data_IF_157590613036
#
_entry.id   IF_157590613036
#
_cell.length_a   1.000
_cell.length_b   1.000
_cell.length_c   1.000
_cell.angle_alpha   90.00
_cell.angle_beta   90.00
_cell.angle_gamma   90.00
#
_symmetry.space_group_name_H-M   'P 1'
#
loop_
_entity.id
_entity.type
_entity.pdbx_description
1 polymer ?
#
# COMPACT_ATOMS: atom_id res chain seq x y z
N UNK A 1 -8.50 8.21 -15.09
CA UNK A 1 -7.56 7.93 -13.87
C UNK A 1 -6.80 7.29 -13.86
N UNK A 2 -5.15 7.65 -13.38
CA UNK A 2 -3.91 7.45 -13.10
C UNK A 2 -3.62 6.66 -11.93
N UNK A 3 -4.76 5.43 -11.60
CA UNK A 3 -4.32 4.82 -10.22
C UNK A 3 -2.94 3.67 -10.68
N UNK A 4 -2.51 3.42 -11.51
CA UNK A 4 -1.17 2.46 -12.05
C UNK A 4 -0.70 2.63 -10.34
N UNK A 5 0.07 4.11 -10.05
CA UNK A 5 0.71 4.04 -9.24
C UNK A 5 0.99 4.21 -8.11
N UNK A 6 -1.02 4.15 -7.69
CA UNK A 6 -1.08 3.71 -6.33
C UNK A 6 -1.40 2.15 -5.71
N UNK A 7 -1.91 1.57 -6.72
CA UNK A 7 -2.25 -0.03 -6.73
C UNK A 7 -0.45 -0.50 -6.94
N UNK A 8 0.65 0.42 -7.31
CA UNK A 8 1.97 -0.25 -7.35
C UNK A 8 2.43 -0.03 -6.01
N UNK A 9 2.31 1.42 -5.25
CA UNK A 9 2.44 1.50 -3.97
C UNK A 9 2.35 0.61 -3.04
N UNK A 10 0.62 0.25 -3.39
CA UNK A 10 0.41 -0.62 -2.35
C UNK A 10 0.95 -1.96 -2.42
N UNK A 11 1.06 -2.79 -3.46
CA UNK A 11 1.58 -3.80 -3.73
C UNK A 11 2.91 -3.80 -3.24
N UNK A 12 3.86 -2.90 -3.33
CA UNK A 12 5.03 -3.18 -2.92
C UNK A 12 5.17 -2.84 -1.04
N UNK A 13 3.76 -1.78 -0.95
CA UNK A 13 4.42 -1.60 0.51
C UNK A 13 4.18 -2.91 1.06
N UNK A 14 2.78 -3.70 0.65
CA UNK A 14 2.27 -5.05 1.38
C UNK A 14 2.77 -5.82 1.18
N UNK A 15 4.27 -5.83 0.15
CA UNK A 15 5.09 -7.03 0.07
C UNK A 15 5.97 -6.57 0.93
N UNK A 16 6.60 -6.11 1.24
CA UNK A 16 7.57 -5.50 2.16
C UNK A 16 7.22 -5.60 3.54
N UNK A 17 6.27 -5.54 3.98
CA UNK A 17 5.50 -5.59 5.06
C UNK A 17 5.45 -6.90 5.14
N UNK A 18 4.77 -7.75 4.56
CA UNK A 18 5.13 -9.14 4.20
C UNK A 18 6.11 -10.59 4.66
N UNK A 19 7.05 -9.67 4.29
CA UNK A 19 8.25 -10.36 4.64
C UNK A 19 9.69 -9.69 5.64
N UNK A 20 9.01 -8.47 5.92
CA UNK A 20 9.64 -7.80 7.34
C UNK A 20 9.90 -8.38 8.55
N UNK A 21 10.93 -8.23 9.29
CA UNK A 21 10.90 -8.40 10.90
C UNK A 21 9.62 -7.75 11.29
N UNK A 22 9.19 -8.01 12.91
CA UNK A 22 8.49 -7.47 13.58
C UNK A 22 9.20 -6.25 14.01
N UNK A 23 10.58 -6.29 14.17
CA UNK A 23 11.54 -4.96 15.27
C UNK A 23 11.55 -3.95 13.93
N UNK A 24 11.16 -3.92 12.32
CA UNK A 24 11.19 -3.01 11.67
C UNK A 24 10.38 -2.09 12.13
N UNK A 25 10.70 -1.07 11.78
CA UNK A 25 9.65 0.31 11.41
C UNK A 25 8.78 0.49 10.60
N UNK A 26 7.89 0.68 10.33
CA UNK A 26 7.12 0.35 9.03
C UNK A 26 6.84 1.89 8.26
N UNK A 27 7.27 2.54 8.81
CA UNK A 27 7.58 4.13 8.59
C UNK A 27 8.78 3.79 7.45
N UNK A 28 10.05 3.33 7.80
CA UNK A 28 10.56 2.79 6.81
C UNK A 28 10.17 2.10 5.67
N UNK A 29 9.64 1.50 5.79
CA UNK A 29 9.48 0.52 4.36
C UNK A 29 8.43 1.45 4.04
N UNK A 30 7.43 1.72 4.40
CA UNK A 30 6.47 2.53 3.85
C UNK A 30 6.96 4.25 3.06
N UNK A 31 8.29 4.35 3.27
CA UNK A 31 8.80 5.44 2.90
C UNK A 31 9.36 5.14 1.23
N UNK A 32 9.99 4.04 1.28
CA UNK A 32 10.92 3.43 0.56
C UNK A 32 9.94 2.78 -0.58
N UNK A 33 8.71 2.66 -0.32
CA UNK A 33 7.51 1.75 -1.18
C UNK A 33 7.03 3.43 -2.00
N UNK A 34 6.77 4.20 -1.17
CA UNK A 34 6.46 5.46 -1.78
C UNK A 34 7.49 6.23 -2.33
N UNK A 35 8.50 6.20 -2.23
CA UNK A 35 9.36 7.04 -3.19
C UNK A 35 9.94 6.49 -4.29
N UNK A 36 9.99 4.34 -4.80
CA UNK A 36 10.00 3.94 -6.02
C UNK A 36 8.92 3.98 -6.64
N UNK A 37 7.24 4.43 -6.24
CA UNK A 37 6.49 4.79 -7.12
C UNK A 37 5.44 5.91 -6.53
N UNK A 38 4.83 6.51 -5.99
CA UNK A 38 3.76 7.68 -5.62
C UNK A 38 4.16 9.06 -5.73
N UNK A 39 5.86 8.52 -5.30
CA UNK A 39 6.52 9.96 -5.26
C UNK A 39 6.89 11.18 -6.99
N UNK A 40 6.74 10.29 -7.71
CA UNK A 40 7.33 10.61 -8.79
C UNK A 40 5.85 11.33 -9.70
N UNK A 41 4.76 11.18 -8.94
CA UNK A 41 3.36 11.68 -9.25
C UNK A 41 3.03 12.84 -8.31
N UNK A 42 3.60 13.05 -7.35
CA UNK A 42 3.46 13.86 -6.54
C UNK A 42 4.07 14.93 -6.23
N UNK A 43 3.90 16.39 -6.26
CA UNK A 43 4.44 17.89 -6.05
C UNK A 43 5.20 17.99 -4.76
N UNK A 44 6.52 18.60 -4.40
CA UNK A 44 7.13 18.75 -3.69
C UNK A 44 6.39 18.75 -2.35
N UNK A 45 5.01 19.69 -2.28
CA UNK A 45 4.55 19.71 -0.48
C UNK A 45 4.14 18.43 -0.59
N UNK A 46 3.30 17.84 -1.29
CA UNK A 46 2.47 16.47 -1.23
C UNK A 46 3.66 15.38 -0.45
N UNK A 47 4.81 15.66 -0.82
CA UNK A 47 5.68 14.53 -0.71
C UNK A 47 6.43 14.53 0.51
N UNK A 48 6.87 16.05 1.09
CA UNK A 48 6.80 16.44 2.18
C UNK A 48 5.98 16.27 3.04
N UNK A 49 4.65 16.38 3.44
CA UNK A 49 3.35 15.93 4.05
C UNK A 49 3.70 13.99 4.23
N UNK A 50 3.69 13.75 2.91
CA UNK A 50 3.72 12.11 2.95
C UNK A 50 4.88 11.13 3.83
N UNK A 51 6.10 12.19 4.23
CA UNK A 51 7.71 11.75 4.62
C UNK A 51 7.27 12.04 5.96
N UNK A 52 5.93 13.14 6.66
CA UNK A 52 5.96 13.37 7.89
C UNK A 52 5.22 12.38 8.71
N UNK A 53 3.62 12.28 7.95
CA UNK A 53 2.93 10.96 8.29
C UNK A 53 4.16 9.68 8.69
N UNK A 54 4.78 9.09 7.64
CA UNK A 54 5.25 7.48 7.78
C UNK A 54 6.04 7.69 8.74
N UNK A 55 6.80 8.98 8.92
CA UNK A 55 7.60 9.33 10.23
C UNK A 55 6.30 8.52 11.32
N UNK A 56 5.52 8.62 11.77
CA UNK A 56 4.10 8.82 13.09
C UNK A 56 3.83 7.11 12.70
N UNK A 57 4.57 6.28 11.78
CA UNK A 57 4.07 4.92 12.05
C UNK A 57 4.98 4.18 12.83
N UNK A 58 4.24 3.03 13.67
CA UNK A 58 4.35 1.87 14.49
C UNK A 58 5.77 1.43 14.14
N UNK A 59 6.40 0.34 15.08
CA UNK A 59 7.26 -1.03 14.16
C UNK A 59 5.92 -2.00 13.76
N UNK A 60 6.47 -2.82 12.76
CA UNK A 60 5.33 -3.85 12.56
C UNK A 60 4.71 -4.77 13.54
N UNK A 61 5.84 -5.41 14.69
CA UNK A 61 5.20 -6.01 15.68
C UNK A 61 4.17 -5.01 16.45
N UNK A 62 4.33 -3.85 16.81
CA UNK A 62 3.19 -3.06 17.44
C UNK A 62 1.77 -2.71 16.75
N UNK A 63 1.98 -2.84 15.01
CA UNK A 63 1.08 -2.62 14.23
C UNK A 63 0.30 -4.22 14.28
N UNK A 64 0.56 -5.78 14.28
CA UNK A 64 0.54 -6.87 14.43
C UNK A 64 -0.32 -7.10 15.44
N UNK A 65 0.12 -6.91 16.54
CA UNK A 65 -0.22 -6.71 18.15
C UNK A 65 -1.76 -6.08 17.94
N UNK A 66 -2.28 -5.04 17.21
CA UNK A 66 -3.47 -5.00 17.01
C UNK A 66 -4.26 -5.66 16.84
N UNK A 67 -4.06 -7.01 16.03
CA UNK A 67 -4.86 -7.72 15.00
C UNK A 67 -5.04 -8.53 16.08
N UNK A 68 -6.41 -9.27 15.76
CA UNK A 68 -7.09 -10.07 16.30
C UNK A 68 -6.36 -11.45 16.87
N UNK A 69 -6.45 -11.95 18.22
CA UNK A 69 -5.49 -12.78 18.59
C UNK A 69 -5.36 -14.22 17.66
N UNK A 70 -6.93 -14.27 17.12
CA UNK A 70 -6.57 -15.72 16.25
C UNK A 70 -5.96 -15.65 15.16
N UNK A 71 -5.56 -14.53 13.96
CA UNK A 71 -4.95 -14.25 13.09
C UNK A 71 -3.48 -13.93 13.21
N UNK A 72 -2.73 -13.85 14.40
CA UNK A 72 -1.30 -13.24 14.23
C UNK A 72 -1.01 -14.21 13.60
N UNK A 73 -0.64 -15.44 13.31
CA UNK A 73 0.42 -16.51 12.72
C UNK A 73 -0.17 -16.15 11.01
N UNK A 74 -1.15 -15.81 10.26
CA UNK A 74 -1.52 -15.81 9.45
C UNK A 74 -1.70 -14.37 8.42
N UNK A 75 -1.19 -12.95 8.98
CA UNK A 75 -1.25 -11.95 9.10
C UNK A 75 -0.24 -11.73 7.71
N UNK A 76 0.92 -12.35 7.92
CA UNK A 76 1.85 -11.84 6.73
C UNK A 76 1.29 -13.03 5.07
N UNK A 77 0.34 -13.93 5.51
CA UNK A 77 -0.42 -14.54 3.96
C UNK A 77 -1.30 -13.31 3.78
N UNK A 78 -2.41 -13.00 4.91
CA UNK A 78 -3.48 -12.30 5.09
C UNK A 78 -2.90 -10.94 3.83
N UNK A 79 -1.76 -10.38 4.26
CA UNK A 79 -1.03 -9.44 4.02
C UNK A 79 -0.80 -9.19 2.04
N UNK A 80 -0.45 -10.66 1.81
CA UNK A 80 -0.14 -10.93 0.65
C UNK A 80 -1.46 -11.18 -0.27
N UNK A 81 -2.50 -11.69 0.24
CA UNK A 81 -3.52 -12.08 -0.37
C UNK A 81 -4.62 -11.09 -0.33
N UNK A 82 -4.45 -9.73 0.21
CA UNK A 82 -5.20 -8.67 0.58
C UNK A 82 -4.75 -7.62 -0.87
N UNK A 83 -3.24 -7.38 -1.35
CA UNK A 83 -3.21 -6.96 -2.22
C UNK A 83 -3.03 -7.52 -3.63
N UNK A 84 -3.08 -9.11 -4.12
CA UNK A 84 -3.80 -9.77 -5.07
C UNK A 84 -5.05 -9.49 -5.22
N UNK A 85 -6.08 -9.71 -3.87
CA UNK A 85 -7.45 -9.54 -4.64
C UNK A 85 -7.44 -7.89 -4.67
N UNK A 86 -6.86 -6.83 -4.04
CA UNK A 86 -6.64 -5.99 -4.48
C UNK A 86 -6.66 -4.98 -5.91
N UNK A 87 -5.38 -5.93 -6.29
CA UNK A 87 -4.91 -5.72 -7.49
C UNK A 87 -5.65 -6.59 -8.35
N UNK A 88 -6.75 -7.54 -8.16
CA UNK A 88 -7.61 -8.29 -9.23
C UNK A 88 -9.42 -7.17 -9.14
N UNK A 89 -9.76 -6.76 -7.98
CA UNK A 89 -10.50 -5.99 -8.38
C UNK A 89 -10.37 -4.22 -8.76
N UNK A 90 -9.34 -4.58 -8.83
CA UNK A 90 -8.86 -2.77 -9.59
C UNK A 90 -8.99 -3.09 -10.80
N UNK A 91 -8.29 -4.26 -11.30
CA UNK A 91 -8.67 -4.34 -13.15
C UNK A 91 -9.92 -4.74 -13.39
N UNK A 92 -10.52 -5.36 -12.56
CA UNK A 92 -12.04 -5.58 -12.88
C UNK A 92 -12.60 -4.65 -13.11
N UNK A 93 -12.83 -3.46 -12.09
CA UNK A 93 -13.57 -2.08 -12.53
C UNK A 93 -12.95 -1.58 -13.12
N UNK A 94 -11.23 -1.36 -13.51
CA UNK A 94 -11.14 -0.60 -14.57
C UNK A 94 -11.50 -0.99 -16.05
N UNK A 95 -11.79 -2.65 -15.97
CA UNK A 95 -12.07 -2.88 -17.25
C UNK A 95 -13.73 -2.60 -17.43
N UNK A 96 -14.00 -2.41 -16.48
CA UNK A 96 -15.79 -1.61 -16.49
C UNK A 96 -15.53 -0.37 -17.21
N UNK A 97 -15.30 0.30 -16.63
CA UNK A 97 -14.92 1.94 -16.91
C UNK A 97 -14.26 2.12 -18.03
N UNK A 98 -13.26 1.45 -18.43
CA UNK A 98 -12.91 1.34 -20.07
C UNK A 98 -14.23 0.86 -20.87
N UNK A 99 -14.66 -0.21 -20.58
CA UNK A 99 -15.80 -0.45 -21.31
C UNK A 99 -16.72 0.31 -21.84
N UNK A 100 -17.07 1.35 -20.94
CA UNK A 100 -18.26 2.22 -20.87
C UNK A 100 -17.96 3.32 -20.78
N UNK A 101 -16.43 3.76 -21.28
CA UNK A 101 -16.07 5.24 -22.08
C UNK A 101 -15.73 6.46 -20.61
N UNK A 102 -15.44 5.86 -19.33
CA UNK A 102 -15.46 6.67 -17.95
C UNK A 102 -14.44 6.60 -17.22
N UNK A 103 -13.26 6.26 -17.84
CA UNK A 103 -12.04 6.33 -17.49
C UNK A 103 -11.70 8.27 -17.02
N UNK A 104 -12.14 8.82 -17.63
CA UNK A 104 -12.05 10.09 -17.92
C UNK A 104 -12.99 11.11 -17.69
N UNK A 105 -13.74 10.47 -16.34
CA UNK A 105 -15.12 11.56 -15.66
C UNK A 105 -14.05 12.70 -14.82
N UNK A 106 -14.72 14.19 -15.02
CA UNK A 106 -14.51 15.06 -15.21
C UNK A 106 -13.88 15.35 -13.14
#
# INVERSE_FOLDING_TARGET
>A
MKIDPYLAAFKELQKRLSTANDDTGMGGLAQESYEETLARHHPWLIRKGATWALLALPTLGKAFAKARTDEKDQLRTLMQAVSDNAYRVFHFAEAIYKKHGLLDLP
#
